data_IF_905679167527
#
_entry.id   IF_905679167527
#
_cell.length_a   1.000
_cell.length_b   1.000
_cell.length_c   1.000
_cell.angle_alpha   90.00
_cell.angle_beta   90.00
_cell.angle_gamma   90.00
#
_symmetry.space_group_name_H-M   'P 1'
#
loop_
_entity.id
_entity.type
_entity.pdbx_description
1 polymer ?
#
# COMPACT_ATOMS: atom_id res chain seq x y z
N UNK A 1 20.13 -8.15 1.03
CA UNK A 1 18.86 -8.04 0.37
C UNK A 1 18.81 -7.31 1.92
N UNK A 2 17.23 -6.45 1.53
CA UNK A 2 16.47 -5.75 2.23
C UNK A 2 14.89 -6.40 2.19
N UNK A 3 14.28 -6.01 3.54
CA UNK A 3 12.57 -6.11 3.36
C UNK A 3 12.39 -4.45 4.13
N UNK A 4 11.72 -3.78 3.58
CA UNK A 4 11.40 -2.49 4.07
C UNK A 4 9.86 -2.20 3.95
N UNK A 5 9.16 -3.48 4.37
CA UNK A 5 7.55 -4.19 3.98
C UNK A 5 6.72 -4.98 4.96
N UNK A 6 7.13 -4.33 6.71
CA UNK A 6 7.45 -5.58 7.81
C UNK A 6 6.24 -4.93 8.57
N UNK A 7 4.93 -5.83 8.89
CA UNK A 7 4.08 -5.19 10.10
C UNK A 7 4.31 -6.16 11.25
N UNK A 8 4.46 -5.33 12.81
CA UNK A 8 3.99 -6.33 13.66
C UNK A 8 2.66 -7.00 14.38
N UNK A 9 1.81 -6.22 13.88
CA UNK A 9 0.51 -5.78 14.59
C UNK A 9 -0.31 -6.95 14.77
N UNK A 10 0.02 -8.19 14.08
CA UNK A 10 -0.68 -9.27 14.14
C UNK A 10 -0.42 -10.13 15.61
N UNK A 11 0.89 -9.89 15.98
CA UNK A 11 1.60 -10.09 17.55
C UNK A 11 1.67 -8.84 18.22
N UNK A 12 1.19 -7.91 17.97
CA UNK A 12 1.17 -6.92 19.09
C UNK A 12 2.69 -6.00 18.83
N UNK A 13 2.85 -4.68 18.80
CA UNK A 13 3.73 -3.83 19.14
C UNK A 13 4.81 -4.08 20.29
N UNK A 14 5.66 -5.51 20.50
CA UNK A 14 6.68 -5.80 21.46
C UNK A 14 7.91 -5.84 21.01
N UNK A 15 8.74 -5.46 21.80
CA UNK A 15 10.43 -6.02 21.24
C UNK A 15 10.58 -7.26 21.38
N UNK A 16 9.58 -8.10 21.94
CA UNK A 16 9.83 -9.70 21.87
C UNK A 16 9.55 -9.86 20.23
N UNK A 17 8.26 -9.76 19.72
CA UNK A 17 8.06 -9.23 18.39
C UNK A 17 8.71 -9.45 17.45
N UNK A 18 9.58 -8.17 17.81
CA UNK A 18 10.17 -7.29 16.78
C UNK A 18 11.46 -8.42 16.28
N UNK A 19 12.41 -8.39 17.96
CA UNK A 19 13.49 -9.35 17.22
C UNK A 19 13.24 -10.58 17.05
N UNK A 20 11.92 -11.53 16.65
CA UNK A 20 12.14 -11.91 16.29
C UNK A 20 11.81 -11.87 14.46
N UNK A 21 11.08 -11.64 13.97
CA UNK A 21 11.11 -10.74 12.59
C UNK A 21 12.48 -10.59 12.57
N UNK A 22 13.20 -9.50 13.36
CA UNK A 22 14.78 -9.58 12.65
C UNK A 22 15.46 -10.69 13.00
N UNK A 23 15.37 -11.30 14.08
CA UNK A 23 16.14 -13.05 13.84
C UNK A 23 15.88 -13.81 13.45
N UNK A 24 14.57 -13.61 12.04
CA UNK A 24 13.74 -14.71 10.93
C UNK A 24 14.68 -14.19 9.86
N UNK A 25 14.56 -12.76 9.85
CA UNK A 25 15.24 -11.79 8.68
C UNK A 25 16.69 -12.15 7.97
N UNK A 26 17.47 -12.40 9.36
CA UNK A 26 19.31 -12.23 9.40
C UNK A 26 19.49 -13.87 8.66
N UNK A 27 18.47 -14.55 9.63
CA UNK A 27 18.38 -16.34 9.17
C UNK A 27 18.41 -16.45 6.99
N UNK A 28 17.41 -15.48 6.98
CA UNK A 28 17.36 -15.25 5.09
C UNK A 28 18.47 -14.79 4.70
N UNK A 29 19.21 -14.23 5.33
CA UNK A 29 20.83 -13.41 4.33
C UNK A 29 20.31 -11.85 4.17
N UNK A 30 19.01 -11.20 5.28
CA UNK A 30 18.48 -9.92 4.86
C UNK A 30 19.46 -9.25 5.98
N UNK A 31 19.89 -7.64 5.15
CA UNK A 31 20.75 -6.89 6.26
C UNK A 31 19.96 -5.90 6.83
N UNK A 32 18.97 -5.81 6.44
CA UNK A 32 18.01 -4.83 7.37
C UNK A 32 16.82 -4.92 7.13
N UNK A 33 15.41 -4.54 7.73
CA UNK A 33 14.40 -4.84 7.26
C UNK A 33 13.93 -3.40 8.14
N UNK A 34 12.97 -2.63 7.30
CA UNK A 34 11.79 -1.86 8.14
C UNK A 34 10.59 -2.36 8.67
N UNK A 35 10.73 -2.18 9.59
CA UNK A 35 8.90 -1.68 10.50
C UNK A 35 8.04 -0.92 9.95
N UNK A 36 6.99 -0.96 9.09
CA UNK A 36 6.24 -0.05 8.25
C UNK A 36 4.78 -0.39 8.71
N UNK A 37 4.17 -0.21 9.85
CA UNK A 37 3.10 -0.33 10.34
C UNK A 37 1.98 0.31 9.78
N UNK A 38 1.11 -0.16 9.43
CA UNK A 38 -0.28 0.49 8.71
C UNK A 38 -0.56 1.75 9.91
N UNK A 39 -0.42 3.19 9.38
CA UNK A 39 -1.22 4.01 9.92
C UNK A 39 -2.31 3.98 10.25
N UNK A 40 -3.47 3.11 10.13
CA UNK A 40 -4.68 3.01 10.86
C UNK A 40 -4.39 1.99 12.30
N UNK A 41 -3.57 1.65 12.54
CA UNK A 41 -3.29 0.96 13.56
C UNK A 41 -3.02 2.10 14.57
N UNK A 42 -3.34 3.38 14.00
CA UNK A 42 -2.14 4.11 15.47
C UNK A 42 -4.00 5.43 15.50
N UNK A 43 -3.73 5.34 16.32
CA UNK A 43 -5.65 6.66 17.20
C UNK A 43 -5.14 8.38 16.76
N UNK A 44 -3.39 8.24 16.52
CA UNK A 44 -3.03 9.70 16.41
C UNK A 44 -3.47 9.88 14.81
N UNK A 45 -3.81 8.68 14.12
CA UNK A 45 -3.56 8.94 12.18
C UNK A 45 -4.88 9.20 11.99
N UNK A 46 -6.03 8.70 13.13
CA UNK A 46 -7.46 8.73 12.90
C UNK A 46 -8.22 9.98 11.72
N UNK A 47 -7.22 11.33 11.76
CA UNK A 47 -7.92 12.35 11.17
C UNK A 47 -7.27 12.37 9.53
N UNK A 48 -6.38 11.48 9.37
CA UNK A 48 -5.59 11.30 7.98
C UNK A 48 -6.60 9.96 7.55
N UNK A 49 -7.21 9.51 8.11
CA UNK A 49 -7.52 8.29 7.23
C UNK A 49 -8.95 8.23 6.22
N UNK A 50 -9.15 7.52 5.32
CA UNK A 50 -10.30 7.73 4.52
C UNK A 50 -11.40 7.36 5.14
N UNK A 51 -11.33 6.34 6.15
CA UNK A 51 -12.28 6.31 7.58
C UNK A 51 -11.56 6.63 8.79
N UNK A 52 -12.17 7.47 9.63
CA UNK A 52 -11.58 8.17 10.52
C UNK A 52 -12.07 7.09 12.10
N UNK A 53 -13.04 6.17 11.69
CA UNK A 53 -13.79 5.27 12.48
C UNK A 53 -12.68 4.06 12.64
N UNK A 54 -12.34 3.78 11.11
CA UNK A 54 -11.44 2.93 11.19
C UNK A 54 -10.35 2.21 12.14
N UNK A 55 -9.96 2.95 12.61
CA UNK A 55 -8.44 2.89 13.74
C UNK A 55 -9.54 2.06 15.00
N UNK A 56 -11.10 2.26 15.64
CA UNK A 56 -11.77 1.66 16.16
C UNK A 56 -12.53 0.64 16.15
N UNK A 57 -12.36 -0.04 14.66
CA UNK A 57 -13.25 -0.98 14.18
C UNK A 57 -12.27 -2.00 13.87
N UNK A 58 -11.11 -1.77 13.29
CA UNK A 58 -9.99 -2.65 12.93
C UNK A 58 -8.57 -2.39 13.39
N UNK A 59 -8.20 -1.36 13.76
CA UNK A 59 -7.12 -1.04 14.08
C UNK A 59 -6.89 -1.59 15.12
N UNK A 60 -5.71 -1.43 16.09
CA UNK A 60 -5.03 -1.87 16.93
C UNK A 60 -5.37 -0.97 18.30
N UNK A 61 -5.68 0.43 17.71
CA UNK A 61 -5.59 1.64 18.91
C UNK A 61 -4.24 1.43 19.34
N UNK A 62 -3.00 1.57 19.09
CA UNK A 62 -1.51 1.84 19.50
C UNK A 62 -1.48 3.08 19.73
N UNK A 63 -0.93 3.54 20.39
CA UNK A 63 -0.06 4.62 20.32
C UNK A 63 1.28 5.08 19.65
N UNK A 64 1.15 5.93 18.31
CA UNK A 64 2.45 5.89 17.85
C UNK A 64 3.62 6.61 18.21
N UNK A 65 3.45 6.85 19.35
CA UNK A 65 5.07 7.61 20.50
C UNK A 65 5.41 6.13 21.10
N UNK A 66 4.91 4.96 21.01
CA UNK A 66 4.93 3.71 22.19
C UNK A 66 5.81 2.82 20.78
N UNK A 67 5.57 2.91 19.50
CA UNK A 67 5.67 2.18 17.93
C UNK A 67 7.32 2.69 18.22
N UNK A 68 7.27 4.09 18.05
CA UNK A 68 8.21 5.17 17.57
C UNK A 68 9.47 4.74 18.68
N UNK A 69 9.04 4.60 19.76
CA UNK A 69 9.94 4.54 21.09
C UNK A 69 10.56 3.06 20.97
N UNK A 70 9.76 2.12 21.11
CA UNK A 70 9.98 0.79 20.39
C UNK A 70 11.49 0.61 19.33
N UNK A 71 10.81 0.90 18.11
CA UNK A 71 11.90 1.07 17.04
C UNK A 71 13.27 1.85 17.33
N UNK A 72 13.52 3.04 17.80
CA UNK A 72 14.41 3.36 18.42
C UNK A 72 15.36 2.69 19.08
N UNK A 73 14.42 2.31 20.38
CA UNK A 73 15.25 1.54 20.98
C UNK A 73 15.91 0.30 20.66
N UNK A 74 15.66 -0.37 19.71
CA UNK A 74 15.84 -1.49 18.67
C UNK A 74 17.49 -0.61 17.62
N UNK A 75 17.36 0.40 17.27
CA UNK A 75 18.15 1.20 16.69
C UNK A 75 19.34 1.59 17.86
N UNK A 76 18.98 2.19 18.29
CA UNK A 76 20.12 2.53 19.82
C UNK A 76 20.92 1.45 20.17
N UNK A 77 20.25 -0.10 20.15
CA UNK A 77 21.17 -1.42 20.70
C UNK A 77 21.63 -1.79 19.40
N UNK A 78 21.58 -1.23 18.02
CA UNK A 78 22.45 -1.63 16.83
C UNK A 78 21.50 -2.73 16.15
N UNK A 79 20.80 -3.00 16.06
CA UNK A 79 19.80 -4.40 15.53
C UNK A 79 19.62 -3.17 14.24
N UNK A 80 19.41 -3.71 12.93
CA UNK A 80 19.65 -3.13 11.57
C UNK A 80 18.03 -3.12 11.23
N UNK A 81 17.68 -2.17 11.45
CA UNK A 81 15.98 -1.86 11.27
C UNK A 81 15.75 -0.51 10.92
N UNK A 82 15.00 -0.24 10.57
CA UNK A 82 14.14 1.11 10.06
C UNK A 82 13.08 1.16 10.89
N UNK A 83 12.82 2.72 11.07
CA UNK A 83 11.65 2.88 11.68
C UNK A 83 10.86 3.59 10.00
N UNK A 84 9.65 3.13 10.26
CA UNK A 84 9.07 3.47 8.82
C UNK A 84 7.26 3.38 8.95
N UNK A 85 6.69 3.56 8.42
CA UNK A 85 5.49 3.75 8.32
C UNK A 85 4.58 3.46 6.92
N UNK A 86 3.52 2.35 6.73
CA UNK A 86 2.64 2.99 5.62
C UNK A 86 1.40 3.13 5.33
N UNK A 87 0.85 4.14 4.73
CA UNK A 87 -0.12 5.37 4.80
C UNK A 87 -0.66 5.41 3.73
N UNK A 88 -2.18 5.71 3.80
CA UNK A 88 -3.02 5.59 2.28
C UNK A 88 -2.85 7.03 1.79
N UNK A 89 -2.61 6.78 0.91
CA UNK A 89 -2.48 7.99 -0.19
C UNK A 89 -4.51 8.47 -0.47
N UNK A 90 -4.69 9.64 0.50
CA UNK A 90 -6.10 10.32 0.74
C UNK A 90 -6.40 11.63 -0.11
N UNK A 91 -6.58 11.84 -1.20
CA UNK A 91 -6.65 13.25 -1.14
C UNK A 91 -6.53 14.43 -0.85
N UNK A 92 -8.09 14.63 0.36
CA UNK A 92 -8.71 15.29 0.96
C UNK A 92 -7.36 15.64 2.07
N UNK A 93 -6.76 14.39 2.61
CA UNK A 93 -6.06 14.35 4.02
C UNK A 93 -4.60 14.73 3.94
N UNK A 94 -3.63 14.28 2.31
CA UNK A 94 -2.13 14.25 2.22
C UNK A 94 -1.52 15.08 2.69
N UNK A 95 -2.15 16.49 3.05
CA UNK A 95 -1.44 17.85 3.74
C UNK A 95 -1.10 18.02 4.95
N UNK A 96 -2.25 16.80 5.26
CA UNK A 96 -1.96 17.23 6.96
C UNK A 96 -1.31 16.11 7.41
N UNK A 97 -1.20 14.93 6.39
CA UNK A 97 -0.76 13.85 6.57
C UNK A 97 0.67 14.03 6.45
N UNK A 98 1.38 14.78 5.56
CA UNK A 98 2.68 15.18 5.61
C UNK A 98 2.79 15.86 6.51
N UNK A 99 2.31 17.24 6.66
CA UNK A 99 2.83 17.71 8.14
C UNK A 99 2.87 16.79 9.65
N UNK A 100 1.84 15.75 9.23
CA UNK A 100 1.69 14.85 10.92
C UNK A 100 3.29 14.34 10.59
N UNK A 101 3.72 13.37 9.62
CA UNK A 101 5.05 12.49 9.23
C UNK A 101 6.32 13.76 9.59
N UNK A 102 6.17 14.94 9.49
CA UNK A 102 7.49 15.74 9.87
C UNK A 102 7.40 15.99 11.54
N UNK A 103 6.65 15.48 12.30
CA UNK A 103 6.82 15.25 14.01
C UNK A 103 7.79 14.13 13.88
N UNK A 104 7.94 13.38 13.55
CA UNK A 104 8.08 12.08 13.74
C UNK A 104 9.72 11.58 12.88
N UNK A 105 10.46 10.51 13.67
CA UNK A 105 11.39 10.53 12.82
C UNK A 105 11.55 9.36 12.32
N UNK A 106 10.90 9.19 11.10
CA UNK A 106 10.94 8.03 10.19
C UNK A 106 11.72 8.33 8.96
N UNK A 107 12.57 6.69 9.18
CA UNK A 107 13.35 6.25 8.34
C UNK A 107 13.17 6.11 6.55
N UNK A 108 11.52 6.00 6.97
CA UNK A 108 10.93 5.58 5.46
C UNK A 108 9.47 5.73 5.62
N UNK A 109 8.73 6.12 4.46
CA UNK A 109 7.23 6.38 4.31
C UNK A 109 7.17 5.75 3.01
N UNK A 110 5.99 4.49 3.57
CA UNK A 110 5.73 4.17 2.33
C UNK A 110 4.22 4.25 2.20
N UNK A 111 3.60 5.13 0.93
CA UNK A 111 2.39 5.25 0.45
C UNK A 111 1.48 4.30 -0.41
N UNK A 112 0.63 3.48 0.35
CA UNK A 112 -0.50 2.73 -0.45
C UNK A 112 -1.88 3.31 -0.93
N UNK A 113 -2.65 2.55 -1.74
CA UNK A 113 -4.13 2.99 -2.24
C UNK A 113 -4.36 1.40 -1.19
N UNK A 114 -5.29 1.32 -0.63
CA UNK A 114 -6.22 0.60 -0.20
C UNK A 114 -7.88 0.66 0.01
N UNK A 115 -7.98 2.08 -0.46
CA UNK A 115 -9.12 2.45 -0.54
C UNK A 115 -9.39 3.60 -1.56
N UNK A 116 -10.63 3.39 -2.49
CA UNK A 116 -10.96 3.74 -3.68
C UNK A 116 -12.12 4.87 -3.31
N UNK A 117 -12.22 6.01 -3.20
CA UNK A 117 -13.21 6.91 -2.78
C UNK A 117 -14.36 6.85 -1.36
N UNK A 118 -13.32 6.03 -0.52
CA UNK A 118 -14.10 5.47 0.80
C UNK A 118 -14.33 4.23 0.85
N UNK A 119 -14.01 3.46 -0.55
CA UNK A 119 -14.46 1.89 -0.89
C UNK A 119 -13.37 1.72 -0.54
N UNK A 120 -13.22 0.32 0.51
CA UNK A 120 -12.13 -0.54 0.90
C UNK A 120 -12.27 -1.74 -0.18
N UNK A 121 -11.34 -2.04 -1.51
CA UNK A 121 -11.07 -2.92 -1.95
C UNK A 121 -10.38 -3.69 -1.65
N UNK A 122 -9.77 -4.23 -0.38
CA UNK A 122 -8.77 -5.14 -0.29
C UNK A 122 -8.80 -5.38 1.35
N UNK A 123 -10.57 -5.42 1.47
CA UNK A 123 -11.14 -5.92 2.90
C UNK A 123 -11.61 -7.13 3.00
N UNK A 124 -12.36 -7.22 1.38
CA UNK A 124 -13.38 -8.60 1.69
C UNK A 124 -13.46 -8.79 -0.18
N UNK A 125 -13.59 -10.16 -0.10
CA UNK A 125 -13.55 -10.59 -1.64
C UNK A 125 -14.92 -10.06 -1.93
N UNK A 126 -16.27 -9.90 -1.07
CA UNK A 126 -17.95 -9.53 -1.31
C UNK A 126 -17.77 -8.28 -1.81
N UNK A 127 -16.94 -7.15 -1.16
CA UNK A 127 -16.64 -5.84 -1.88
C UNK A 127 -16.97 -5.57 -3.09
N UNK A 128 -16.59 -6.37 -4.35
CA UNK A 128 -16.32 -6.26 -5.18
C UNK A 128 -17.67 -6.76 -6.00
N UNK A 129 -18.67 -7.33 -5.22
CA UNK A 129 -20.06 -7.74 -5.92
C UNK A 129 -20.90 -6.56 -6.17
N UNK A 130 -20.81 -6.48 -7.78
CA UNK A 130 -21.41 -4.97 -8.57
C UNK A 130 -20.76 -4.00 -8.92
N UNK A 131 -19.06 -3.81 -8.35
CA UNK A 131 -18.68 -3.04 -8.94
C UNK A 131 -18.05 -2.96 -10.68
N UNK A 132 -17.95 -1.65 -10.92
CA UNK A 132 -17.59 -1.90 -12.36
C UNK A 132 -15.66 -1.73 -12.26
N UNK A 133 -15.57 -3.22 -12.50
CA UNK A 133 -13.88 -3.12 -12.36
C UNK A 133 -13.22 -2.38 -13.51
N UNK A 134 -13.54 -1.67 -14.50
CA UNK A 134 -12.88 -0.62 -15.13
C UNK A 134 -12.72 0.65 -14.74
N UNK A 135 -13.73 0.81 -14.01
CA UNK A 135 -13.72 2.15 -12.79
C UNK A 135 -13.11 1.97 -11.77
N UNK A 136 -12.85 0.55 -11.13
CA UNK A 136 -12.07 0.58 -9.85
C UNK A 136 -10.32 0.45 -10.19
N UNK A 137 -10.45 -0.33 -11.66
CA UNK A 137 -8.88 -0.20 -11.42
C UNK A 137 -8.49 1.32 -12.63
N UNK A 138 -9.09 2.20 -13.31
CA UNK A 138 -8.77 3.38 -13.62
C UNK A 138 -8.57 4.56 -12.63
N UNK A 139 -9.80 4.51 -11.66
CA UNK A 139 -9.48 5.04 -10.03
C UNK A 139 -8.41 4.51 -9.22
N UNK A 140 -7.95 3.34 -9.10
CA UNK A 140 -6.75 2.94 -8.39
C UNK A 140 -5.48 3.79 -8.50
N UNK A 141 -5.28 3.63 -10.23
CA UNK A 141 -3.79 3.84 -10.64
C UNK A 141 -3.88 5.59 -10.55
N UNK A 142 -4.97 5.99 -11.36
CA UNK A 142 -5.15 7.48 -10.77
C UNK A 142 -4.63 7.80 -9.51
N UNK A 143 -5.11 7.61 -8.50
CA UNK A 143 -4.64 7.28 -6.95
C UNK A 143 -2.72 7.53 -6.66
N UNK A 144 -3.00 6.07 -7.57
CA UNK A 144 -1.41 5.50 -6.86
C UNK A 144 -0.64 6.63 -7.89
N UNK A 145 -1.03 7.00 -9.12
CA UNK A 145 -0.10 7.84 -9.96
C UNK A 145 0.11 9.51 -8.79
N UNK A 146 -1.21 9.65 -8.20
CA UNK A 146 -1.29 10.90 -7.28
C UNK A 146 -0.44 10.66 -6.15
N UNK A 147 -0.43 9.51 -5.64
CA UNK A 147 0.77 9.32 -4.58
C UNK A 147 2.01 9.79 -4.99
N UNK A 148 2.25 8.57 -5.95
CA UNK A 148 4.02 9.03 -6.38
C UNK A 148 4.52 10.23 -6.81
N UNK A 149 2.89 10.69 -7.45
CA UNK A 149 3.69 12.51 -7.73
C UNK A 149 3.31 13.70 -6.50
N UNK A 150 2.63 13.10 -5.19
CA UNK A 150 2.49 13.58 -4.20
C UNK A 150 4.43 14.49 -3.45
N UNK A 151 5.31 13.61 -3.41
CA UNK A 151 6.44 13.82 -2.80
C UNK A 151 6.09 13.83 -1.34
N UNK A 152 5.48 12.90 -0.92
CA UNK A 152 5.08 12.55 0.16
C UNK A 152 5.89 11.27 0.74
N UNK A 153 5.85 10.13 -0.04
CA UNK A 153 6.16 9.18 0.14
C UNK A 153 7.63 8.73 -0.56
N UNK A 154 7.89 7.70 0.11
CA UNK A 154 9.55 7.69 -0.57
C UNK A 154 9.46 6.37 -1.04
N UNK A 155 8.49 5.36 -0.95
CA UNK A 155 8.03 4.46 -1.71
C UNK A 155 6.70 3.91 -1.85
N UNK A 156 5.98 3.37 -3.19
CA UNK A 156 4.83 3.07 -3.51
C UNK A 156 4.77 1.83 -3.20
N UNK A 157 3.69 1.12 -2.43
CA UNK A 157 3.53 -0.04 -1.81
C UNK A 157 2.62 -0.80 -2.60
N UNK A 158 2.66 -2.07 -2.55
CA UNK A 158 2.36 -2.87 -3.59
C UNK A 158 1.02 -2.50 -4.75
N UNK A 159 1.95 -1.61 -5.76
CA UNK A 159 1.68 -0.89 -6.76
C UNK A 159 0.00 -1.86 -8.14
N UNK A 160 0.25 -2.89 -7.56
CA UNK A 160 -0.89 -3.85 -8.29
C UNK A 160 -1.72 -4.64 -7.23
N UNK A 161 -2.05 -4.05 -5.96
CA UNK A 161 -2.67 -4.47 -4.78
C UNK A 161 -4.39 -4.71 -5.08
N UNK A 162 -5.12 -3.88 -6.35
CA UNK A 162 -6.39 -3.58 -6.94
C UNK A 162 -6.43 -5.99 -7.06
N UNK A 163 -5.33 -6.35 -7.78
CA UNK A 163 -5.59 -7.51 -7.89
C UNK A 163 -6.21 -8.54 -7.26
N UNK A 164 -5.54 -8.43 -5.75
CA UNK A 164 -6.01 -9.20 -4.67
C UNK A 164 -6.70 -9.98 -5.06
N UNK A 165 -7.61 -9.93 -5.17
CA UNK A 165 -9.20 -11.20 -4.81
C UNK A 165 -9.73 -11.20 -6.48
N UNK A 166 -8.21 -11.11 -7.21
CA UNK A 166 -9.01 -11.91 -8.37
C UNK A 166 -9.56 -10.92 -9.38
N UNK A 167 -10.39 -9.40 -9.41
CA UNK A 167 -10.98 -9.06 -10.04
C UNK A 167 -9.95 -9.03 -11.05
N UNK A 168 -10.79 -8.73 -12.31
CA UNK A 168 -10.12 -8.89 -13.59
C UNK A 168 -10.81 -7.53 -14.59
N UNK A 169 -9.79 -6.80 -15.09
CA UNK A 169 -10.71 -5.97 -16.40
C UNK A 169 -11.13 -7.22 -17.73
N UNK A 170 -11.99 -7.27 -18.03
CA UNK A 170 -11.96 -7.87 -19.40
C UNK A 170 -12.35 -6.92 -20.42
N UNK A 171 -11.13 -8.00 -21.54
CA UNK A 171 -10.82 -7.51 -22.88
C UNK A 171 -12.30 -6.98 -23.94
N UNK A 172 -12.28 -5.72 -24.08
CA UNK A 172 -13.31 -5.33 -24.61
C UNK A 172 -13.59 -5.83 -26.41
N UNK A 173 -14.64 -6.34 -26.48
CA UNK A 173 -14.47 -6.72 -27.71
C UNK A 173 -15.13 -5.73 -28.67
N UNK A 174 -13.78 -6.11 -29.74
CA UNK A 174 -13.98 -5.10 -31.15
C UNK A 174 -15.10 -5.28 -31.75
N UNK A 175 -16.03 -3.92 -32.29
CA UNK A 175 -16.62 -3.56 -33.02
C UNK A 175 -16.33 -4.67 -34.32
N UNK A 176 -16.84 -5.66 -34.51
CA UNK A 176 -16.42 -6.35 -36.08
C UNK A 176 -15.19 -7.39 -35.89
N UNK A 177 -14.73 -7.49 -35.06
CA UNK A 177 -14.10 -8.17 -34.71
C UNK A 177 -14.49 -9.82 -34.49
N UNK A 178 -14.70 -10.84 -35.15
CA UNK A 178 -14.97 -12.74 -34.88
C UNK A 178 -14.24 -12.67 -33.24
N UNK A 179 -15.02 -13.28 -32.60
CA UNK A 179 -14.35 -13.70 -31.47
C UNK A 179 -13.26 -14.90 -31.56
N UNK A 180 -12.29 -13.86 -31.50
CA UNK A 180 -10.89 -15.27 -31.19
C UNK A 180 -11.27 -16.42 -29.89
N UNK A 181 -11.15 -17.46 -30.51
CA UNK A 181 -11.52 -19.24 -29.60
C UNK A 181 -10.76 -19.00 -28.73
N UNK A 182 -9.34 -18.09 -28.49
CA UNK A 182 -8.44 -17.99 -27.33
C UNK A 182 -8.56 -17.61 -25.93
N UNK A 183 -9.99 -16.45 -25.60
CA UNK A 183 -10.48 -15.98 -24.80
C UNK A 183 -12.00 -16.55 -24.44
N UNK A 184 -11.75 -17.91 -24.29
CA UNK A 184 -13.52 -18.79 -23.29
C UNK A 184 -13.40 -18.63 -22.04
N UNK A 185 -13.80 -17.06 -21.07
CA UNK A 185 -14.10 -17.14 -19.67
C UNK A 185 -13.22 -16.31 -19.48
N UNK A 186 -13.09 -15.32 -18.59
CA UNK A 186 -12.65 -14.37 -17.44
C UNK A 186 -11.40 -14.04 -18.54
N UNK A 187 -10.88 -12.78 -18.63
CA UNK A 187 -9.24 -12.42 -19.29
C UNK A 187 -8.65 -12.43 -18.10
N UNK A 188 -7.57 -13.36 -17.92
CA UNK A 188 -6.13 -13.38 -17.23
C UNK A 188 -5.36 -12.66 -17.60
N UNK A 189 -4.07 -11.83 -16.55
CA UNK A 189 -3.08 -11.80 -16.90
C UNK A 189 -2.48 -11.84 -18.94
N UNK A 190 -2.80 -13.21 -18.76
CA UNK A 190 -2.75 -13.56 -20.88
C UNK A 190 -3.15 -12.86 -21.54
N UNK A 191 -4.18 -12.41 -22.27
CA UNK A 191 -4.83 -11.38 -22.59
C UNK A 191 -3.90 -10.15 -23.23
N UNK A 192 -3.91 -10.04 -24.60
CA UNK A 192 -2.80 -8.82 -25.23
C UNK A 192 -3.33 -7.44 -24.70
N UNK A 193 -4.85 -7.40 -25.02
CA UNK A 193 -5.30 -6.00 -24.99
C UNK A 193 -5.40 -5.63 -22.91
N UNK A 194 -5.78 -6.18 -22.30
CA UNK A 194 -5.35 -6.35 -20.79
C UNK A 194 -4.31 -6.11 -20.61
N UNK A 195 -3.08 -6.60 -21.33
CA UNK A 195 -1.59 -6.66 -20.69
C UNK A 195 -1.32 -5.18 -21.22
N UNK A 196 -2.00 -4.67 -22.36
CA UNK A 196 -1.95 -3.21 -23.05
C UNK A 196 -2.48 -1.68 -22.02
N UNK A 197 -3.49 -2.01 -21.68
CA UNK A 197 -3.89 -0.99 -20.80
C UNK A 197 -3.55 -0.78 -19.41
N UNK A 198 -3.32 -2.18 -18.53
CA UNK A 198 -2.86 -2.60 -17.49
C UNK A 198 -1.41 -1.79 -17.85
N UNK A 199 -0.54 -2.38 -18.45
CA UNK A 199 1.31 -1.20 -19.02
C UNK A 199 0.77 -0.11 -19.34
N UNK A 200 0.19 0.84 -19.87
CA UNK A 200 0.03 1.85 -19.79
C UNK A 200 -0.54 2.30 -17.68
N UNK A 201 -1.49 1.70 -17.61
CA UNK A 201 -1.35 2.25 -16.48
C UNK A 201 0.14 2.42 -15.39
N UNK A 202 0.43 1.39 -15.17
CA UNK A 202 2.12 1.21 -14.89
C UNK A 202 3.23 2.17 -15.41
N UNK A 203 3.01 2.17 -16.39
CA UNK A 203 3.76 3.54 -17.57
C UNK A 203 3.83 4.74 -16.69
N UNK A 204 2.54 5.21 -16.37
CA UNK A 204 1.56 6.25 -16.18
C UNK A 204 1.87 6.77 -14.46
N UNK A 205 2.31 5.41 -13.95
CA UNK A 205 2.90 5.39 -12.39
C UNK A 205 4.48 5.37 -12.70
N UNK A 206 4.89 4.82 -12.81
CA UNK A 206 6.14 5.21 -13.27
C UNK A 206 6.57 6.61 -13.64
N UNK A 207 5.88 7.03 -14.52
CA UNK A 207 6.06 8.18 -14.98
C UNK A 207 6.14 9.65 -13.78
N UNK A 208 4.96 9.47 -12.95
CA UNK A 208 4.83 10.29 -11.80
C UNK A 208 5.93 10.15 -10.57
N UNK A 209 6.34 8.79 -10.43
CA UNK A 209 7.32 8.19 -9.64
C UNK A 209 8.75 9.32 -9.51
N UNK A 210 8.96 9.75 -11.62
CA UNK A 210 10.08 9.96 -11.40
C UNK A 210 10.18 11.71 -11.53
N UNK A 211 9.09 12.10 -12.00
CA UNK A 211 8.97 13.70 -12.00
C UNK A 211 8.44 14.23 -10.34
N UNK A 212 8.21 13.31 -9.56
CA UNK A 212 8.66 13.85 -8.29
C UNK A 212 9.68 13.79 -7.63
N UNK A 213 10.48 13.45 -8.13
CA UNK A 213 12.18 12.98 -7.98
C UNK A 213 13.04 14.83 -8.47
N UNK A 214 12.56 15.59 -9.08
CA UNK A 214 13.03 16.71 -9.75
C UNK A 214 12.64 18.02 -9.30
#
# INVERSE_FOLDING_TARGET
MVDYHVHLERAGLSRANALRFIEHAQARGLSEVAFTEHAYNFVECAPMLARPDYVSIHGHGFRIDDYVSLVEDLKARGFPVKLGIELDYIPETIDAAAAFLTGYPFDLVIGSVHWIDGWGFDIDASSWNGVDIEWAYSRYFELASAAAASGVFDVIGHPDVIKLFGARMEAKARPGGGRDAACGGSCGDGCGECRLILAGYYDALAAAAVESRT
#
